data_IF_661953513021
#
_entry.id   IF_661953513021
#
_cell.length_a   1.000
_cell.length_b   1.000
_cell.length_c   1.000
_cell.angle_alpha   90.00
_cell.angle_beta   90.00
_cell.angle_gamma   90.00
#
_symmetry.space_group_name_H-M   'P 1'
#
loop_
_entity.id
_entity.type
_entity.pdbx_description
1 polymer ?
#
# COMPACT_ATOMS: atom_id res chain seq x y z
N UNK A 1 18.47 -12.50 12.48
CA UNK A 1 17.52 -13.61 13.01
C UNK A 1 16.34 -12.43 12.29
N UNK A 2 15.52 -13.28 11.58
CA UNK A 2 14.31 -13.23 11.09
C UNK A 2 13.09 -13.47 11.86
N UNK A 3 12.05 -12.48 12.02
CA UNK A 3 10.98 -12.77 12.91
C UNK A 3 9.44 -13.03 12.12
N UNK A 4 8.77 -14.00 12.55
CA UNK A 4 7.73 -14.76 12.02
C UNK A 4 6.19 -13.76 12.02
N UNK A 5 5.57 -12.88 11.38
CA UNK A 5 4.26 -12.51 10.96
C UNK A 5 2.96 -13.23 10.93
N UNK A 6 2.78 -14.15 11.79
CA UNK A 6 1.48 -14.83 11.15
C UNK A 6 0.26 -14.20 11.87
N UNK A 7 -0.97 -13.73 10.95
CA UNK A 7 -2.17 -13.02 11.10
C UNK A 7 -2.93 -14.12 10.54
N UNK A 8 -4.30 -14.16 10.91
CA UNK A 8 -5.73 -14.37 10.88
C UNK A 8 -6.74 -13.77 10.03
N UNK A 9 -7.47 -14.33 9.16
CA UNK A 9 -8.08 -13.49 8.47
C UNK A 9 -8.95 -12.00 9.25
N UNK A 10 -8.60 -10.93 8.56
CA UNK A 10 -8.70 -10.05 9.11
C UNK A 10 -7.95 -8.83 9.66
N UNK A 11 -6.97 -9.77 10.29
CA UNK A 11 -5.95 -9.17 10.97
C UNK A 11 -4.57 -8.57 9.84
N UNK A 12 -4.16 -7.14 10.68
CA UNK A 12 -3.67 -6.39 9.24
C UNK A 12 -1.89 -5.92 10.13
N UNK A 13 -1.18 -6.23 9.23
CA UNK A 13 0.22 -5.66 9.87
C UNK A 13 0.59 -4.29 9.08
N UNK A 14 0.97 -3.41 10.10
CA UNK A 14 1.72 -1.73 9.67
C UNK A 14 3.33 -1.93 9.22
N UNK A 15 3.63 -1.64 8.89
CA UNK A 15 5.62 -1.32 8.43
C UNK A 15 5.77 -0.26 7.99
N UNK A 16 7.28 0.41 7.90
CA UNK A 16 7.62 1.47 7.08
C UNK A 16 7.70 0.61 5.40
N UNK A 17 7.91 1.22 4.81
CA UNK A 17 7.79 0.87 3.09
C UNK A 17 9.73 -0.02 3.07
N UNK A 18 10.54 0.30 3.45
CA UNK A 18 11.83 0.26 3.67
C UNK A 18 12.10 -1.16 4.79
N UNK A 19 11.46 -1.59 5.57
CA UNK A 19 11.68 -2.46 6.24
C UNK A 19 11.82 -3.38 5.44
N UNK A 20 13.15 -4.40 5.47
CA UNK A 20 13.44 -5.44 5.06
C UNK A 20 12.45 -6.77 5.87
N UNK A 21 11.89 -7.27 4.49
CA UNK A 21 10.66 -8.12 4.74
C UNK A 21 10.59 -9.25 3.32
N UNK A 22 10.23 -10.58 3.53
CA UNK A 22 10.07 -11.06 2.78
C UNK A 22 8.77 -12.50 3.20
N UNK A 23 8.55 -13.12 2.45
CA UNK A 23 8.09 -14.34 2.35
C UNK A 23 8.40 -15.61 2.05
N UNK A 24 8.07 -16.80 3.03
CA UNK A 24 8.70 -18.15 2.40
C UNK A 24 7.49 -18.70 1.48
N UNK A 25 7.95 -19.94 0.61
CA UNK A 25 7.27 -20.67 -0.20
C UNK A 25 6.16 -20.57 0.05
N UNK A 26 4.90 -21.03 0.21
CA UNK A 26 3.60 -21.31 0.08
C UNK A 26 3.32 -22.76 0.17
N UNK A 27 3.66 -23.96 1.31
CA UNK A 27 3.66 -24.92 0.75
C UNK A 27 2.04 -25.47 0.86
N UNK A 28 1.10 -24.60 1.30
CA UNK A 28 -0.41 -25.51 1.38
C UNK A 28 -0.94 -25.74 0.10
N UNK A 29 -2.02 -26.24 0.08
CA UNK A 29 -2.96 -26.43 -1.29
C UNK A 29 -4.20 -25.30 -1.10
N UNK A 30 -3.97 -23.95 -0.36
CA UNK A 30 -4.51 -23.18 -0.16
C UNK A 30 -4.08 -21.53 -0.65
N UNK A 31 -4.58 -21.20 -1.40
CA UNK A 31 -3.82 -19.52 -1.70
C UNK A 31 -3.95 -18.76 -0.50
N UNK A 32 -2.76 -17.75 -0.61
CA UNK A 32 -2.42 -17.03 0.79
C UNK A 32 -2.38 -15.60 -0.06
N UNK A 33 -4.04 -14.87 0.21
CA UNK A 33 -4.17 -14.17 -0.36
C UNK A 33 -4.10 -12.71 0.84
N UNK A 34 -3.20 -11.14 0.29
CA UNK A 34 -3.21 -10.62 1.25
C UNK A 34 -3.75 -8.85 0.09
N UNK A 35 -3.91 -8.21 1.12
CA UNK A 35 -4.46 -6.79 0.65
C UNK A 35 -3.39 -5.76 1.06
N UNK A 36 -2.50 -4.83 -0.07
CA UNK A 36 -1.64 -4.30 0.78
C UNK A 36 -1.90 -3.05 0.05
N UNK A 37 -1.76 -1.85 1.54
CA UNK A 37 -2.43 -0.57 1.12
C UNK A 37 -0.77 0.28 1.30
N UNK A 38 -1.09 1.38 0.59
CA UNK A 38 0.54 2.33 1.01
C UNK A 38 0.20 3.53 1.32
N UNK A 39 0.66 3.98 2.34
CA UNK A 39 -0.01 5.26 2.78
C UNK A 39 1.26 6.30 2.45
N UNK A 40 0.62 7.87 2.10
CA UNK A 40 1.82 8.85 2.10
C UNK A 40 1.33 10.29 2.37
N UNK A 41 1.96 11.06 3.04
CA UNK A 41 1.29 12.21 3.10
C UNK A 41 1.27 13.03 1.77
N UNK A 42 0.18 14.24 1.91
CA UNK A 42 -0.12 14.99 0.44
C UNK A 42 1.03 15.66 -0.71
N UNK A 43 1.99 15.86 0.86
CA UNK A 43 3.69 16.73 0.14
C UNK A 43 4.27 15.65 -0.87
N UNK A 44 4.05 14.60 -0.91
CA UNK A 44 5.03 13.52 -1.51
C UNK A 44 4.54 13.66 -3.11
N UNK A 45 5.56 13.66 -3.75
CA UNK A 45 5.30 13.97 -5.39
C UNK A 45 6.04 12.25 -6.13
N UNK A 46 5.49 11.45 -6.92
CA UNK A 46 5.60 10.75 -7.94
C UNK A 46 6.70 11.42 -9.19
N UNK A 47 7.86 10.76 -8.79
CA UNK A 47 8.72 11.58 -9.52
C UNK A 47 9.07 11.22 -11.39
N UNK A 48 8.91 9.43 -11.28
CA UNK A 48 8.67 9.01 -12.35
C UNK A 48 7.58 7.95 -12.40
N UNK A 49 7.12 7.78 -13.60
CA UNK A 49 6.26 6.81 -13.93
C UNK A 49 5.85 5.36 -13.65
N UNK A 50 5.08 4.91 -13.08
CA UNK A 50 4.96 3.42 -12.73
C UNK A 50 5.53 2.32 -14.09
N UNK A 51 5.20 1.34 -13.96
CA UNK A 51 5.82 0.08 -14.76
C UNK A 51 5.04 -0.29 -16.22
N UNK A 52 3.48 0.77 -15.79
CA UNK A 52 2.58 0.74 -16.88
C UNK A 52 2.72 2.58 -17.89
N UNK A 53 3.48 3.38 -17.75
CA UNK A 53 3.53 4.78 -17.93
C UNK A 53 2.44 5.33 -17.56
N UNK A 54 2.28 5.04 -16.43
CA UNK A 54 1.16 6.11 -15.33
C UNK A 54 1.59 6.58 -14.26
N UNK A 55 1.12 8.08 -13.75
CA UNK A 55 0.83 8.50 -12.22
C UNK A 55 0.45 7.34 -11.56
N UNK A 56 0.26 7.17 -10.09
CA UNK A 56 -0.60 6.65 -9.51
C UNK A 56 -1.52 7.31 -9.26
N UNK A 57 -2.77 7.01 -8.44
CA UNK A 57 -4.07 7.67 -8.17
C UNK A 57 -4.09 7.32 -6.74
N UNK A 58 -4.04 8.66 -6.06
CA UNK A 58 -4.34 8.78 -4.61
C UNK A 58 -5.66 8.62 -4.13
N UNK A 59 -6.40 8.25 -3.12
CA UNK A 59 -7.65 8.66 -2.77
C UNK A 59 -6.83 8.95 -1.30
N UNK A 60 -7.60 10.89 -1.23
CA UNK A 60 -7.16 11.37 0.16
C UNK A 60 -8.44 10.55 1.69
N UNK A 61 -7.37 10.14 2.30
CA UNK A 61 -8.11 9.46 3.11
C UNK A 61 -8.91 10.38 4.39
N UNK A 62 -8.05 11.04 4.54
CA UNK A 62 -8.30 12.33 5.97
C UNK A 62 -7.46 13.31 5.77
N UNK A 63 -8.41 14.42 6.25
CA UNK A 63 -7.49 15.59 6.20
C UNK A 63 -7.58 16.56 4.94
N UNK A 64 -6.72 17.17 4.61
CA UNK A 64 -6.94 18.00 3.20
C UNK A 64 -5.35 18.39 2.12
N UNK A 65 -6.07 18.00 0.85
CA UNK A 65 -4.38 17.75 -0.08
C UNK A 65 -4.70 19.75 -0.49
N UNK A 66 -3.30 20.13 -0.36
CA UNK A 66 -3.03 21.50 -0.63
C UNK A 66 -1.89 21.39 -1.68
N UNK A 67 -1.72 20.43 -1.89
CA UNK A 67 -0.21 19.97 -2.76
C UNK A 67 -0.65 19.61 -4.02
N UNK A 68 -2.26 18.87 -4.16
CA UNK A 68 -1.95 18.59 -5.63
C UNK A 68 -0.87 17.65 -6.49
N UNK A 69 -0.32 17.02 -5.59
CA UNK A 69 0.66 15.56 -6.36
C UNK A 69 0.18 14.87 -6.94
N UNK A 70 -0.91 14.29 -6.76
CA UNK A 70 -2.01 13.40 -7.17
C UNK A 70 -3.21 13.58 -7.63
N UNK A 71 -3.73 12.99 -8.91
CA UNK A 71 -5.27 13.43 -9.78
C UNK A 71 -5.57 13.36 -8.51
N UNK A 72 -6.95 13.73 -8.43
CA UNK A 72 -8.37 13.58 -7.30
C UNK A 72 -9.03 12.82 -8.09
N UNK A 73 -9.87 11.93 -7.09
CA UNK A 73 -10.25 11.07 -8.07
C UNK A 73 -11.32 10.95 -6.96
N UNK A 74 -13.01 10.24 -7.15
CA UNK A 74 -14.04 10.77 -6.37
C UNK A 74 -13.87 9.20 -5.30
N UNK A 75 -13.98 9.75 -4.02
CA UNK A 75 -13.67 8.24 -3.11
C UNK A 75 -14.70 7.19 -3.64
N UNK A 76 -14.41 6.24 -3.39
CA UNK A 76 -14.88 5.31 -4.50
C UNK A 76 -15.78 4.41 -3.02
N UNK A 77 -15.91 4.82 -2.08
CA UNK A 77 -16.38 3.98 -0.84
C UNK A 77 -17.63 5.80 -0.07
N UNK A 78 -18.29 6.05 -1.03
CA UNK A 78 -19.40 6.57 -0.50
C UNK A 78 -21.07 5.92 -0.72
#
# INVERSE_FOLDING_TARGET
ASVNLILKAGQISIHHGHLIHGSLANQSNRRRCGLTLRYIPPFVQQTEENFMARKWQGILLRGQDNHQNFPNIIHPFI
#
